data_IF_288818714087
#
_entry.id   IF_288818714087
#
_cell.length_a   1.000
_cell.length_b   1.000
_cell.length_c   1.000
_cell.angle_alpha   90.00
_cell.angle_beta   90.00
_cell.angle_gamma   90.00
#
_symmetry.space_group_name_H-M   'P 1'
#
loop_
_entity.id
_entity.type
_entity.pdbx_description
1 polymer ?
#
# COMPACT_ATOMS: atom_id res chain seq x y z
N UNK A 1 7.37 19.31 13.14
CA UNK A 1 7.06 18.39 11.92
C UNK A 1 7.76 17.19 11.64
N UNK A 2 7.60 16.08 11.70
CA UNK A 2 8.58 14.73 10.92
C UNK A 2 7.77 14.06 10.46
N UNK A 3 8.83 13.40 9.22
CA UNK A 3 7.44 12.17 8.40
C UNK A 3 8.25 10.84 8.93
N UNK A 4 7.40 10.10 8.82
CA UNK A 4 8.03 8.43 8.93
C UNK A 4 8.56 7.87 7.40
N UNK A 5 9.49 7.38 7.00
CA UNK A 5 10.21 6.48 6.20
C UNK A 5 9.21 5.42 6.09
N UNK A 6 9.15 5.38 4.69
CA UNK A 6 8.02 3.63 3.90
C UNK A 6 8.91 3.31 3.40
N UNK A 7 9.53 1.83 3.63
CA UNK A 7 10.57 1.13 2.94
C UNK A 7 9.79 0.28 1.98
N UNK A 8 9.95 0.00 1.18
CA UNK A 8 9.77 -1.75 0.17
C UNK A 8 10.51 -2.51 0.45
N UNK A 9 9.99 -3.47 0.97
CA UNK A 9 10.50 -5.00 1.45
C UNK A 9 10.50 -6.25 0.50
N UNK A 10 11.61 -6.67 -0.06
CA UNK A 10 11.01 -8.01 -0.91
C UNK A 10 11.34 -9.15 -0.19
N UNK A 11 11.82 -9.30 1.18
CA UNK A 11 12.65 -10.48 2.04
C UNK A 11 12.30 -10.16 3.68
N UNK A 12 12.38 -11.25 3.97
CA UNK A 12 12.67 -11.11 5.52
C UNK A 12 14.18 -10.28 6.01
N UNK A 13 14.89 -9.94 4.89
CA UNK A 13 16.43 -9.55 4.78
C UNK A 13 16.03 -7.85 5.14
N UNK A 14 15.52 -7.56 4.30
CA UNK A 14 15.15 -6.11 4.01
C UNK A 14 14.20 -5.64 4.95
N UNK A 15 13.24 -6.77 5.49
CA UNK A 15 12.14 -6.01 6.72
C UNK A 15 12.85 -5.91 8.08
N UNK A 16 13.78 -7.03 7.92
CA UNK A 16 15.06 -7.13 9.19
C UNK A 16 15.71 -5.58 9.27
N UNK A 17 15.87 -5.04 8.32
CA UNK A 17 16.90 -4.15 7.84
C UNK A 17 16.37 -2.96 8.77
N UNK A 18 15.15 -2.79 7.88
CA UNK A 18 14.02 -1.95 8.22
C UNK A 18 13.71 -1.76 10.04
N UNK A 19 13.45 -2.95 10.36
CA UNK A 19 13.43 -2.92 11.56
C UNK A 19 14.13 -2.95 12.80
N UNK A 20 15.36 -3.29 12.22
CA UNK A 20 16.86 -3.14 13.15
C UNK A 20 17.04 -1.34 12.91
N UNK A 21 16.60 -0.94 12.03
CA UNK A 21 17.50 0.74 11.60
C UNK A 21 16.17 1.57 12.86
N UNK A 22 14.53 1.28 12.56
CA UNK A 22 13.96 1.91 13.52
C UNK A 22 14.25 1.60 15.32
N UNK A 23 14.91 0.25 15.32
CA UNK A 23 15.19 0.27 16.58
C UNK A 23 15.84 1.03 16.90
N UNK A 24 17.98 0.76 16.17
CA UNK A 24 18.92 1.43 16.26
C UNK A 24 18.47 3.19 16.80
N UNK A 25 17.89 3.80 16.26
CA UNK A 25 17.41 4.62 15.51
C UNK A 25 16.33 5.44 17.01
N UNK A 26 15.56 4.66 17.52
CA UNK A 26 14.02 4.64 18.04
C UNK A 26 13.54 5.57 17.18
N UNK A 27 13.02 4.90 16.38
CA UNK A 27 11.74 5.75 15.37
C UNK A 27 10.54 4.63 15.25
N UNK A 28 9.85 5.58 14.72
CA UNK A 28 8.42 4.15 14.04
C UNK A 28 8.93 4.38 12.44
N UNK A 29 8.74 2.96 12.04
CA UNK A 29 8.86 2.93 10.14
C UNK A 29 7.77 2.54 9.82
N UNK A 30 7.52 2.35 8.40
CA UNK A 30 6.23 1.67 7.52
C UNK A 30 7.35 0.86 6.77
N UNK A 31 6.51 -1.05 7.03
CA UNK A 31 6.95 -1.18 5.83
C UNK A 31 6.09 -1.53 5.03
N UNK A 32 6.72 -1.62 3.42
CA UNK A 32 5.82 -1.53 2.49
C UNK A 32 5.71 -2.52 1.35
N UNK A 33 5.21 -2.78 0.88
CA UNK A 33 5.27 -4.32 -0.09
C UNK A 33 4.40 -3.68 -1.54
N UNK A 34 5.28 -3.67 -2.32
CA UNK A 34 4.89 -3.35 -3.97
C UNK A 34 3.95 -4.43 -4.39
N UNK A 35 3.18 -4.36 -5.48
CA UNK A 35 2.90 -5.86 -6.10
C UNK A 35 4.16 -6.82 -6.30
N UNK A 36 5.23 -5.78 -7.59
CA UNK A 36 6.50 -6.97 -7.91
C UNK A 36 7.23 -7.24 -6.55
N UNK A 37 7.58 -6.47 -5.42
CA UNK A 37 7.99 -6.89 -4.03
C UNK A 37 7.09 -8.26 -3.26
N UNK A 38 5.82 -7.84 -3.46
CA UNK A 38 5.65 -9.45 -2.73
C UNK A 38 5.41 -10.60 -3.42
N UNK A 39 5.25 -10.38 -5.10
CA UNK A 39 5.34 -11.63 -5.80
C UNK A 39 6.75 -12.36 -5.65
N UNK A 40 8.21 -10.84 -5.32
CA UNK A 40 9.54 -11.45 -5.58
C UNK A 40 8.94 -12.02 -3.74
N UNK A 41 8.47 -12.07 -2.97
CA UNK A 41 8.47 -12.51 -1.69
C UNK A 41 8.03 -13.98 -1.31
N UNK A 42 7.18 -14.08 -2.34
CA UNK A 42 5.84 -15.41 -2.10
C UNK A 42 7.18 -16.15 -3.74
N UNK A 43 8.16 -15.89 -4.05
CA UNK A 43 8.95 -16.81 -5.20
C UNK A 43 8.29 -16.31 -6.82
N UNK A 44 9.31 -16.03 -7.06
CA UNK A 44 9.04 -15.67 -8.65
C UNK A 44 9.02 -16.89 -9.75
N UNK A 45 9.02 -18.08 -9.34
CA UNK A 45 8.62 -19.51 -9.48
C UNK A 45 6.91 -19.64 -9.65
N UNK A 46 6.27 -19.41 -8.80
CA UNK A 46 5.01 -19.12 -8.61
C UNK A 46 4.16 -17.98 -10.06
N UNK A 47 3.10 -19.10 -10.65
CA UNK A 47 2.06 -18.27 -10.94
C UNK A 47 1.38 -17.04 -10.66
N UNK A 48 1.18 -16.10 -11.31
CA UNK A 48 0.85 -14.45 -10.89
C UNK A 48 0.18 -14.11 -11.74
N UNK A 49 -0.82 -14.71 -12.65
CA UNK A 49 -1.57 -14.36 -13.73
C UNK A 49 -3.01 -13.71 -13.24
N UNK A 50 -3.38 -13.67 -12.03
CA UNK A 50 -4.62 -13.21 -11.20
C UNK A 50 -4.44 -12.83 -9.84
N UNK A 51 -3.16 -12.67 -10.11
CA UNK A 51 -2.62 -11.77 -8.36
C UNK A 51 -1.76 -12.34 -7.70
N UNK A 52 -2.10 -13.85 -7.68
CA UNK A 52 -1.77 -15.09 -6.43
C UNK A 52 -0.85 -15.08 -5.98
N UNK A 53 0.26 -14.82 -6.50
CA UNK A 53 1.09 -14.61 -5.69
C UNK A 53 1.99 -13.46 -5.49
N UNK A 54 1.35 -12.36 -5.58
CA UNK A 54 1.71 -11.16 -5.16
C UNK A 54 0.86 -11.14 -3.60
N UNK A 55 -0.29 -11.63 -3.83
CA UNK A 55 -1.46 -11.53 -2.44
C UNK A 55 -0.62 -12.67 -1.69
N UNK A 56 -0.25 -13.44 -2.19
CA UNK A 56 0.43 -14.61 -0.77
C UNK A 56 1.73 -14.12 -0.18
N UNK A 57 2.60 -13.42 -1.02
CA UNK A 57 3.95 -12.62 -0.65
C UNK A 57 3.32 -12.01 0.41
N UNK A 58 2.51 -10.47 -0.22
CA UNK A 58 2.33 -9.47 0.83
C UNK A 58 1.72 -10.12 1.91
N UNK A 59 1.24 -11.42 2.10
CA UNK A 59 0.47 -12.25 3.35
C UNK A 59 1.23 -12.41 4.24
N UNK A 60 2.26 -12.88 3.74
CA UNK A 60 3.36 -13.73 4.03
C UNK A 60 4.56 -12.68 4.72
N UNK A 61 4.76 -12.17 4.38
CA UNK A 61 5.57 -10.25 4.50
C UNK A 61 4.84 -10.31 5.65
N UNK A 62 3.64 -9.15 5.93
CA UNK A 62 2.67 -8.50 7.03
C UNK A 62 3.18 -9.91 8.26
N UNK A 63 3.09 -11.26 8.03
CA UNK A 63 2.45 -11.35 8.93
C UNK A 63 3.87 -11.61 9.89
N UNK A 64 4.67 -11.87 8.85
CA UNK A 64 6.59 -11.45 9.11
C UNK A 64 7.35 -10.55 9.94
N UNK A 65 6.97 -9.44 9.13
CA UNK A 65 6.43 -8.30 10.04
C UNK A 65 5.86 -7.97 11.39
N UNK A 66 4.42 -8.70 11.43
CA UNK A 66 3.76 -8.67 12.61
C UNK A 66 4.30 -9.75 13.56
N UNK A 67 4.96 -10.53 13.37
CA UNK A 67 5.86 -11.94 14.70
C UNK A 67 6.97 -10.76 14.67
N UNK A 68 8.01 -10.02 14.10
CA UNK A 68 8.98 -9.80 14.38
C UNK A 68 9.10 -8.07 15.18
N UNK A 69 8.01 -7.33 14.72
CA UNK A 69 8.00 -5.88 15.03
C UNK A 69 7.99 -5.57 16.69
N UNK A 70 7.30 -6.48 17.22
CA UNK A 70 7.53 -6.43 18.96
C UNK A 70 8.46 -7.03 19.38
N UNK A 71 9.51 -7.93 19.18
CA UNK A 71 10.50 -8.29 19.47
C UNK A 71 11.70 -6.56 19.32
N UNK A 72 11.26 -6.08 18.18
CA UNK A 72 12.74 -4.96 17.56
C UNK A 72 11.83 -3.68 19.50
N UNK A 73 10.59 -3.21 19.19
CA UNK A 73 10.10 -2.80 20.18
C UNK A 73 9.99 -1.72 20.20
N UNK A 74 9.41 -1.56 18.85
CA UNK A 74 9.19 -0.14 17.85
C UNK A 74 7.92 0.04 17.40
N UNK A 75 7.04 0.81 16.83
CA UNK A 75 5.88 0.87 16.12
C UNK A 75 6.43 0.67 14.74
N UNK A 76 5.39 -0.02 13.97
CA UNK A 76 5.80 -0.29 12.79
C UNK A 76 4.74 -0.33 12.25
N UNK A 77 4.38 0.60 10.93
CA UNK A 77 3.05 0.67 10.35
C UNK A 77 2.64 -0.42 9.12
N UNK A 78 2.09 -1.15 8.87
CA UNK A 78 2.13 -2.23 7.52
C UNK A 78 1.55 -1.20 6.51
N UNK A 79 1.84 -1.24 4.94
CA UNK A 79 1.77 -0.66 3.98
C UNK A 79 1.55 -1.68 2.77
N UNK A 80 0.44 -1.21 1.79
CA UNK A 80 1.03 -2.35 0.65
C UNK A 80 1.07 -0.84 -0.27
N UNK A 81 1.69 -0.70 -1.17
CA UNK A 81 2.11 0.72 -2.14
C UNK A 81 1.46 0.38 -3.24
N UNK A 82 1.28 1.19 -4.38
CA UNK A 82 0.80 1.56 -5.44
C UNK A 82 0.05 0.75 -6.42
N UNK A 83 -1.18 0.79 -6.42
CA UNK A 83 -2.11 -0.23 -6.93
C UNK A 83 -3.13 0.30 -7.81
N UNK A 84 -2.58 0.10 -9.23
CA UNK A 84 -3.01 0.67 -10.32
C UNK A 84 -4.43 -0.53 -10.46
N UNK A 85 -5.23 0.41 -11.69
CA UNK A 85 -6.41 -0.50 -11.73
C UNK A 85 -6.20 -1.64 -12.32
N UNK A 86 -5.42 -1.91 -12.90
CA UNK A 86 -4.98 -3.94 -13.18
C UNK A 86 -4.69 -4.13 -11.76
N UNK A 87 -4.20 -3.96 -11.35
CA UNK A 87 -4.15 -4.54 -9.91
C UNK A 87 -5.02 -5.24 -9.22
N UNK A 88 -6.35 -3.56 -9.32
CA UNK A 88 -7.55 -4.21 -7.96
C UNK A 88 -7.47 -5.77 -7.57
N UNK A 89 -7.32 -6.87 -8.38
CA UNK A 89 -7.20 -7.94 -8.15
C UNK A 89 -6.23 -8.76 -6.82
N UNK A 90 -5.16 -8.05 -6.71
CA UNK A 90 -4.41 -7.99 -5.58
C UNK A 90 -4.81 -7.09 -4.31
N UNK A 91 -5.59 -6.13 -4.35
CA UNK A 91 -5.90 -5.54 -3.59
C UNK A 91 -7.24 -6.26 -2.69
N UNK A 92 -7.88 -6.61 -3.59
CA UNK A 92 -9.30 -6.87 -3.29
C UNK A 92 -8.42 -8.49 -2.85
N UNK A 93 -7.54 -9.25 -3.07
CA UNK A 93 -7.03 -10.33 -2.35
C UNK A 93 -6.78 -9.58 -0.87
N UNK A 94 -5.95 -8.96 -0.72
CA UNK A 94 -5.47 -8.36 0.53
C UNK A 94 -6.56 -7.98 1.20
N UNK A 95 -7.27 -7.43 0.93
CA UNK A 95 -8.78 -6.81 1.50
C UNK A 95 -9.43 -8.06 2.18
N UNK A 96 -9.45 -9.42 1.18
CA UNK A 96 -10.22 -10.59 1.82
C UNK A 96 -9.53 -11.31 2.94
N UNK A 97 -8.19 -11.29 3.05
CA UNK A 97 -7.47 -11.26 4.39
C UNK A 97 -7.69 -10.30 5.48
N UNK A 98 -7.70 -9.38 5.05
CA UNK A 98 -8.00 -8.45 6.21
C UNK A 98 -9.21 -8.77 7.17
N UNK A 99 -10.23 -8.66 6.18
CA UNK A 99 -11.53 -8.97 6.60
C UNK A 99 -11.53 -9.83 7.65
N UNK A 100 -11.06 -11.25 7.03
CA UNK A 100 -11.00 -12.34 7.82
C UNK A 100 -9.79 -12.52 9.10
N UNK A 101 -9.39 -11.76 9.16
CA UNK A 101 -7.70 -11.31 10.19
C UNK A 101 -9.01 -10.13 10.97
N UNK A 102 -9.49 -9.43 10.66
CA UNK A 102 -10.36 -8.28 11.59
C UNK A 102 -11.39 -9.38 12.44
N UNK A 103 -12.20 -10.24 11.87
CA UNK A 103 -13.25 -11.29 12.70
C UNK A 103 -12.61 -11.94 13.55
N UNK A 104 -11.57 -12.55 13.34
CA UNK A 104 -10.80 -13.48 14.09
C UNK A 104 -10.36 -12.67 15.08
N UNK A 105 -9.19 -11.44 14.76
CA UNK A 105 -8.16 -10.78 15.78
C UNK A 105 -9.03 -9.13 16.51
N UNK A 106 -9.92 -8.63 15.66
CA UNK A 106 -10.57 -7.29 16.15
C UNK A 106 -9.84 -6.28 15.58
N UNK A 107 -9.04 -6.63 14.41
CA UNK A 107 -7.63 -5.70 13.85
C UNK A 107 -7.50 -6.38 12.31
N UNK A 108 -6.93 -5.22 11.80
CA UNK A 108 -6.84 -5.76 10.19
C UNK A 108 -5.37 -6.40 10.38
N UNK A 109 -5.10 -7.25 9.14
CA UNK A 109 -3.02 -7.66 8.69
C UNK A 109 -2.53 -6.45 8.72
N UNK A 110 -2.88 -5.37 7.65
CA UNK A 110 -2.45 -4.22 7.16
C UNK A 110 -2.89 -3.39 8.07
N UNK A 111 -2.26 -2.01 8.32
CA UNK A 111 -2.03 -1.48 8.37
C UNK A 111 -2.89 0.04 7.62
N UNK A 112 -2.79 -0.08 6.56
CA UNK A 112 -3.44 0.88 5.64
C UNK A 112 -2.79 -0.10 3.69
N UNK A 113 -3.55 0.84 3.09
CA UNK A 113 -3.41 0.36 1.61
C UNK A 113 -3.12 1.03 0.98
N UNK A 114 -2.44 1.53 -0.27
CA UNK A 114 -2.72 2.76 -1.38
C UNK A 114 -3.78 2.28 -2.49
N UNK A 115 -4.28 2.98 -3.18
CA UNK A 115 -4.85 2.84 -4.27
C UNK A 115 -4.37 4.23 -5.27
N UNK A 116 -3.44 3.89 -6.40
CA UNK A 116 -2.62 4.84 -7.27
C UNK A 116 -3.96 4.47 -8.68
N UNK A 117 -4.84 5.26 -8.67
CA UNK A 117 -5.48 5.49 -9.78
C UNK A 117 -5.18 6.97 -10.76
N UNK A 118 -4.24 7.95 -10.24
CA UNK A 118 -3.65 8.37 -11.05
C UNK A 118 -3.81 8.52 -12.57
N UNK A 119 -3.65 7.50 -13.32
CA UNK A 119 -4.05 7.54 -14.51
C UNK A 119 -5.35 7.45 -15.30
N UNK A 120 -6.28 7.51 -14.20
CA UNK A 120 -7.89 7.08 -14.42
C UNK A 120 -7.98 8.84 -14.34
N UNK A 121 -9.47 8.93 -14.66
CA UNK A 121 -10.04 10.70 -15.23
C UNK A 121 -10.44 10.55 -13.70
N UNK A 122 -10.04 12.08 -12.98
CA UNK A 122 -10.35 12.43 -11.28
C UNK A 122 -11.17 11.78 -10.87
N UNK A 123 -12.84 12.26 -11.36
CA UNK A 123 -13.94 11.65 -10.89
C UNK A 123 -14.05 9.91 -10.38
N UNK A 124 -12.97 9.43 -11.90
CA UNK A 124 -13.31 7.70 -11.23
C UNK A 124 -12.36 7.87 -10.64
N UNK A 125 -11.25 8.46 -10.69
CA UNK A 125 -10.29 7.56 -9.21
C UNK A 125 -11.17 7.97 -7.76
N UNK A 126 -11.50 8.84 -8.00
CA UNK A 126 -12.43 9.69 -6.28
C UNK A 126 -13.49 8.34 -6.26
N UNK A 127 -14.24 8.33 -7.41
CA UNK A 127 -15.38 7.46 -7.33
C UNK A 127 -14.70 5.73 -6.78
N UNK A 128 -14.06 4.97 -6.99
CA UNK A 128 -13.05 3.79 -6.94
C UNK A 128 -12.96 4.11 -5.69
N UNK A 129 -11.79 4.96 -5.02
CA UNK A 129 -11.47 4.95 -3.55
C UNK A 129 -12.31 5.07 -3.02
N UNK A 130 -13.60 6.33 -2.92
CA UNK A 130 -14.44 6.05 -1.84
C UNK A 130 -15.14 4.38 -2.33
N UNK A 131 -15.38 3.76 -2.96
CA UNK A 131 -16.43 2.80 -2.72
C UNK A 131 -14.87 1.54 -1.86
N UNK A 132 -13.47 1.74 -2.19
CA UNK A 132 -13.04 0.85 -0.98
C UNK A 132 -12.84 1.53 0.26
N UNK A 133 -12.33 2.93 0.19
CA UNK A 133 -12.15 3.70 1.54
C UNK A 133 -13.69 2.61 2.25
N UNK A 134 -14.90 3.01 1.56
CA UNK A 134 -16.22 2.87 2.57
C UNK A 134 -15.74 0.72 2.79
N UNK A 135 -15.41 -0.10 2.53
CA UNK A 135 -15.02 -1.44 2.88
C UNK A 135 -14.12 -1.29 3.72
N UNK A 136 -12.77 -0.39 3.61
CA UNK A 136 -11.59 -0.30 4.86
C UNK A 136 -12.10 0.04 5.86
N UNK A 137 -13.10 1.37 5.95
CA UNK A 137 -13.29 1.99 7.32
C UNK A 137 -13.78 1.08 8.12
N UNK A 138 -14.69 0.01 7.48
CA UNK A 138 -14.98 -0.86 8.77
C UNK A 138 -14.35 -1.73 9.35
N UNK A 139 -13.14 -1.94 9.04
CA UNK A 139 -11.78 -2.26 9.57
C UNK A 139 -10.87 -1.52 10.30
N UNK A 140 -11.27 -0.20 10.03
CA UNK A 140 -10.37 0.57 10.93
C UNK A 140 -8.69 0.94 9.60
N UNK A 141 -9.17 0.27 8.47
CA UNK A 141 -7.68 0.04 7.85
C UNK A 141 -7.72 1.51 6.89
N UNK A 142 -6.28 2.30 7.07
CA UNK A 142 -6.06 3.85 6.32
C UNK A 142 -6.05 3.49 4.97
N UNK A 143 -6.53 4.80 3.87
CA UNK A 143 -6.33 4.37 2.79
C UNK A 143 -5.68 5.45 1.92
N UNK A 144 -4.23 5.20 1.42
CA UNK A 144 -3.68 6.11 0.53
C UNK A 144 -4.07 6.27 -0.60
N UNK A 145 -3.93 7.32 -1.12
CA UNK A 145 -4.76 7.78 -2.65
C UNK A 145 -3.40 8.33 -3.40
N UNK A 146 -3.20 8.49 -4.88
CA UNK A 146 -2.35 9.19 -5.16
C UNK A 146 -3.72 9.94 -6.58
N UNK A 147 -3.38 11.19 -6.43
CA UNK A 147 -3.55 12.21 -7.22
C UNK A 147 -2.40 12.81 -8.06
N UNK A 148 -2.48 13.01 -9.40
CA UNK A 148 -1.63 13.51 -10.22
C UNK A 148 -1.24 12.26 -11.18
N UNK A 149 0.21 12.62 -11.51
CA UNK A 149 0.72 11.76 -12.03
C UNK A 149 2.20 11.78 -11.63
N UNK A 150 3.19 10.26 -11.09
CA UNK A 150 3.95 10.34 -10.54
C UNK A 150 4.81 10.01 -11.98
N UNK A 151 6.15 11.25 -11.81
CA UNK A 151 7.03 11.42 -13.26
C UNK A 151 7.70 9.89 -12.55
N UNK A 152 8.29 9.45 -13.66
CA UNK A 152 9.60 8.20 -13.60
C UNK A 152 9.00 6.98 -14.29
N UNK A 153 9.61 5.53 -14.03
CA UNK A 153 9.35 4.40 -14.17
C UNK A 153 8.79 3.54 -12.46
N UNK A 154 7.18 3.37 -12.46
CA UNK A 154 7.09 2.37 -11.03
C UNK A 154 6.43 1.04 -11.51
N UNK A 155 7.03 -0.03 -10.74
CA UNK A 155 5.77 -1.13 -11.03
C UNK A 155 5.68 -1.76 -12.32
N UNK A 156 6.44 -1.41 -13.34
CA UNK A 156 6.24 -1.69 -14.37
C UNK A 156 5.22 -0.58 -15.49
N UNK A 157 5.18 0.60 -14.59
CA UNK A 157 4.67 2.11 -15.54
C UNK A 157 5.41 3.12 -15.37
N UNK A 158 5.84 3.44 -17.28
CA UNK A 158 6.84 4.63 -17.81
C UNK A 158 6.02 5.76 -17.88
N UNK A 159 6.12 6.60 -17.05
CA UNK A 159 5.61 8.06 -16.44
C UNK A 159 7.15 8.86 -17.08
N UNK A 160 7.74 8.22 -17.81
CA UNK A 160 8.76 9.66 -18.48
C UNK A 160 9.04 10.51 -19.48
N UNK A 161 7.81 9.91 -19.91
CA UNK A 161 6.91 10.85 -21.49
C UNK A 161 6.41 11.96 -21.20
N UNK A 162 5.74 11.73 -20.31
CA UNK A 162 4.86 12.72 -19.20
C UNK A 162 5.04 14.18 -19.50
N UNK A 163 4.14 15.36 -19.77
CA UNK A 163 4.57 16.56 -19.63
C UNK A 163 4.42 17.27 -18.32
N UNK A 164 5.61 18.07 -18.09
CA UNK A 164 5.98 18.26 -16.81
C UNK A 164 4.94 19.03 -15.90
N UNK A 165 3.81 20.06 -16.66
CA UNK A 165 2.80 20.93 -15.83
C UNK A 165 1.80 19.57 -15.63
N UNK A 166 1.62 18.31 -16.09
CA UNK A 166 0.85 17.19 -15.56
C UNK A 166 1.30 16.21 -14.22
N UNK A 167 2.87 16.61 -13.91
CA UNK A 167 3.57 16.49 -12.96
C UNK A 167 3.18 16.73 -11.68
N UNK A 168 2.03 18.04 -11.55
CA UNK A 168 1.78 19.14 -10.25
C UNK A 168 0.53 18.99 -10.40
N UNK A 169 -0.17 17.91 -9.28
CA UNK A 169 -1.50 18.21 -8.89
C UNK A 169 -1.94 19.60 -8.39
N UNK A 170 -2.96 19.82 -8.66
CA UNK A 170 -3.68 21.39 -7.97
C UNK A 170 -4.09 21.12 -6.84
N UNK A 171 -3.97 22.22 -6.36
CA UNK A 171 -4.72 22.22 -4.88
C UNK A 171 -6.66 21.89 -5.04
N UNK A 172 -7.09 22.39 -6.60
CA UNK A 172 -8.61 21.87 -6.70
C UNK A 172 -8.43 20.23 -6.70
N UNK A 173 -8.06 19.79 -7.07
CA UNK A 173 -8.23 18.34 -7.20
C UNK A 173 -7.21 17.49 -5.78
N UNK A 174 -6.93 17.84 -5.26
CA UNK A 174 -6.35 17.86 -3.70
C UNK A 174 -7.91 17.84 -2.93
N UNK A 175 -8.57 19.42 -2.85
CA UNK A 175 -9.61 19.31 -2.20
C UNK A 175 -11.19 19.01 -2.62
N UNK A 176 -11.02 18.10 -3.98
CA UNK A 176 -12.37 17.49 -4.48
C UNK A 176 -11.69 15.47 -4.16
N UNK A 177 -10.38 15.54 -3.93
CA UNK A 177 -9.68 13.77 -3.19
C UNK A 177 -10.81 13.97 -2.25
N UNK A 178 -9.79 14.99 -1.02
CA UNK A 178 -10.02 15.07 0.22
C UNK A 178 -11.97 15.06 0.93
N UNK A 179 -12.75 16.28 0.10
CA UNK A 179 -14.43 16.09 0.05
C UNK A 179 -14.97 14.94 -0.58
N UNK A 180 -14.38 14.18 -1.55
CA UNK A 180 -15.11 12.63 -1.69
C UNK A 180 -14.82 11.80 -0.58
N UNK A 181 -13.67 11.67 0.35
CA UNK A 181 -13.22 11.02 0.76
C UNK A 181 -13.42 11.38 1.80
N UNK A 182 -13.44 11.96 3.13
CA UNK A 182 -13.70 12.88 4.38
C UNK A 182 -15.09 12.34 4.92
N UNK A 183 -16.02 12.28 3.92
CA UNK A 183 -17.13 11.70 4.67
C UNK A 183 -17.77 10.55 5.35
N UNK A 184 -16.04 9.54 4.93
CA UNK A 184 -16.31 8.00 5.15
C UNK A 184 -15.54 7.85 6.69
#
# INVERSE_FOLDING_TARGET
GFAIPAFNCTSTSTINAVLEAGKVLNRPVIVQFSEGGSCFLAGKSLPNKEKQASILGAIAGANYVRAMAPAYGIPVLLHSDHCAKKLLPWFDGMLEFDEAFFQERGEPLFSSHMLDLSEEPHEENISICRKYFERMAKMNLILEMEIGITGGVEDGVDNSGVAKDKLYSTPEEVWQGWGGLSPI
#
